data_IF_969207940536
#
_entry.id   IF_969207940536
#
_cell.length_a   1.000
_cell.length_b   1.000
_cell.length_c   1.000
_cell.angle_alpha   90.00
_cell.angle_beta   90.00
_cell.angle_gamma   90.00
#
_symmetry.space_group_name_H-M   'P 1'
#
loop_
_entity.id
_entity.type
_entity.pdbx_description
1 polymer ?
#
# COMPACT_ATOMS: atom_id res chain seq x y z
N UNK A 1 12.11 -17.10 -2.38
CA UNK A 1 13.30 -16.27 -1.11
C UNK A 1 12.92 -17.01 0.07
N UNK A 2 13.70 -17.13 1.02
CA UNK A 2 13.41 -17.24 2.32
C UNK A 2 12.11 -16.06 3.02
N UNK A 3 11.54 -16.15 3.43
CA UNK A 3 10.73 -14.84 4.24
C UNK A 3 11.29 -14.59 5.26
N UNK A 4 12.44 -14.66 5.67
CA UNK A 4 13.52 -13.76 6.36
C UNK A 4 14.03 -12.57 5.61
N UNK A 5 14.32 -12.99 4.44
CA UNK A 5 15.43 -11.85 3.33
C UNK A 5 14.12 -11.32 2.79
N UNK A 6 12.93 -11.67 2.66
CA UNK A 6 11.84 -10.42 2.38
C UNK A 6 11.42 -9.45 3.67
N UNK A 7 11.56 -9.79 4.61
CA UNK A 7 11.53 -9.36 6.05
C UNK A 7 12.24 -8.00 6.04
N UNK A 8 13.64 -8.30 5.63
CA UNK A 8 15.00 -7.62 5.63
C UNK A 8 15.34 -6.60 4.54
N UNK A 9 14.72 -7.14 3.81
CA UNK A 9 14.72 -5.86 2.66
C UNK A 9 13.91 -5.01 2.85
N UNK A 10 12.28 -4.80 2.98
CA UNK A 10 11.67 -4.15 2.99
C UNK A 10 11.87 -3.25 3.79
N UNK A 11 12.04 -1.44 3.51
CA UNK A 11 12.44 -0.55 4.49
C UNK A 11 11.22 0.52 4.10
N UNK A 12 11.59 1.74 4.42
CA UNK A 12 10.85 2.59 4.59
C UNK A 12 11.18 3.74 3.15
N UNK A 13 10.52 3.62 2.12
CA UNK A 13 11.03 4.24 0.92
C UNK A 13 10.27 6.16 0.78
N UNK A 14 11.10 7.12 0.50
CA UNK A 14 10.51 8.42 0.68
C UNK A 14 10.50 8.86 -0.77
N UNK A 15 10.99 8.34 -1.89
CA UNK A 15 11.42 8.97 -3.24
C UNK A 15 11.03 7.21 -3.91
N UNK A 16 9.90 7.86 -5.24
CA UNK A 16 9.31 6.99 -6.16
C UNK A 16 9.40 7.38 -7.36
N UNK A 17 9.50 6.72 -8.15
CA UNK A 17 9.48 6.79 -9.62
C UNK A 17 8.36 7.53 -9.74
N UNK A 18 8.47 8.92 -10.66
CA UNK A 18 6.98 9.58 -11.06
C UNK A 18 5.69 8.98 -12.05
N UNK A 19 6.44 8.39 -12.58
CA UNK A 19 5.95 7.41 -14.16
C UNK A 19 5.77 6.24 -13.99
N UNK A 20 6.21 5.81 -12.60
CA UNK A 20 5.87 4.06 -12.64
C UNK A 20 4.45 4.04 -11.40
N UNK A 21 3.22 3.68 -12.64
CA UNK A 21 1.73 2.93 -11.44
C UNK A 21 1.70 1.64 -11.85
N UNK A 22 1.28 1.59 -10.40
CA UNK A 22 1.51 -0.48 -10.46
C UNK A 22 -0.64 -0.47 -10.92
N UNK A 23 -0.14 -1.15 -11.82
CA UNK A 23 -1.55 -2.20 -12.54
C UNK A 23 -2.36 -2.21 -11.33
N UNK A 24 -4.08 -2.52 -11.75
CA UNK A 24 -4.81 -2.96 -10.90
C UNK A 24 -4.62 -4.81 -10.56
N UNK A 25 -4.26 -5.09 -11.63
CA UNK A 25 -3.88 -6.71 -11.48
C UNK A 25 -3.01 -6.46 -10.13
N UNK A 26 -1.86 -5.86 -10.32
CA UNK A 26 -0.80 -5.79 -9.06
C UNK A 26 -1.66 -5.60 -7.91
N UNK A 27 -2.10 -4.39 -7.68
CA UNK A 27 -2.69 -4.39 -6.44
C UNK A 27 -3.77 -5.04 -6.18
N UNK A 28 -4.53 -5.83 -7.18
CA UNK A 28 -5.63 -6.99 -6.68
C UNK A 28 -5.14 -8.12 -5.92
N UNK A 29 -4.04 -8.36 -6.51
CA UNK A 29 -2.85 -9.86 -6.24
C UNK A 29 -2.42 -9.48 -4.80
N UNK A 30 -2.14 -7.80 -4.83
CA UNK A 30 -1.39 -7.52 -3.54
C UNK A 30 -2.74 -7.87 -2.26
N UNK A 31 -3.53 -7.11 -2.47
CA UNK A 31 -4.46 -7.51 -1.62
C UNK A 31 -5.21 -8.15 -1.22
N UNK A 32 -5.44 -9.44 -2.10
CA UNK A 32 -5.53 -10.54 -2.12
C UNK A 32 -4.56 -11.63 -0.75
N UNK A 33 -3.18 -10.76 -0.73
CA UNK A 33 -2.50 -11.48 0.50
C UNK A 33 -2.87 -10.88 1.47
N UNK A 34 -3.22 -9.55 1.24
CA UNK A 34 -3.31 -8.56 3.01
C UNK A 34 -4.50 -8.88 3.76
N UNK A 35 -5.54 -9.46 2.91
CA UNK A 35 -6.91 -9.81 3.46
C UNK A 35 -6.81 -10.93 3.92
N UNK A 36 -5.96 -12.03 3.69
CA UNK A 36 -5.40 -13.21 4.58
C UNK A 36 -5.01 -13.27 6.22
N UNK A 37 -5.17 -11.79 6.60
CA UNK A 37 -4.27 -11.03 7.71
C UNK A 37 -4.88 -11.58 9.09
N UNK A 38 -4.62 -12.50 9.71
CA UNK A 38 -5.79 -12.21 11.04
C UNK A 38 -6.36 -11.27 11.43
N UNK A 39 -7.70 -11.21 12.24
CA UNK A 39 -8.16 -9.68 13.04
C UNK A 39 -9.04 -10.83 14.25
N UNK A 40 -9.07 -9.77 15.16
CA UNK A 40 -9.61 -10.51 16.64
C UNK A 40 -11.07 -10.79 16.35
N UNK A 41 -11.29 -12.04 16.35
CA UNK A 41 -12.53 -12.88 16.27
C UNK A 41 -13.23 -13.00 14.56
N UNK A 42 -11.89 -13.05 13.64
CA UNK A 42 -11.62 -13.08 12.41
C UNK A 42 -12.94 -11.59 11.91
N UNK A 43 -13.11 -10.91 12.15
CA UNK A 43 -14.02 -9.27 12.09
C UNK A 43 -13.76 -8.63 10.74
N UNK A 44 -12.58 -8.48 10.29
CA UNK A 44 -11.95 -7.89 9.25
C UNK A 44 -11.95 -6.39 9.44
N UNK A 45 -12.13 -5.73 10.30
CA UNK A 45 -12.97 -4.33 10.04
C UNK A 45 -12.15 -3.24 9.42
N UNK A 46 -11.18 -3.86 8.42
CA UNK A 46 -10.32 -3.12 7.93
C UNK A 46 -10.95 -2.44 6.49
N UNK A 47 -11.14 -1.34 6.15
CA UNK A 47 -11.10 -0.88 4.98
C UNK A 47 -9.90 -0.31 3.93
N UNK A 48 -9.77 -0.32 2.75
CA UNK A 48 -8.35 -0.23 2.20
C UNK A 48 -9.03 0.72 0.78
N UNK A 49 -8.26 1.95 0.92
CA UNK A 49 -8.50 2.72 0.21
C UNK A 49 -7.78 3.22 -1.03
N UNK A 50 -7.31 2.86 -2.27
CA UNK A 50 -6.93 2.75 -2.99
C UNK A 50 -6.72 4.38 -4.05
N UNK A 51 -6.18 5.31 -3.51
CA UNK A 51 -6.02 6.59 -4.05
C UNK A 51 -5.35 6.60 -5.38
N UNK A 52 -6.04 6.79 -6.43
CA UNK A 52 -5.01 6.93 -7.70
C UNK A 52 -5.21 8.19 -8.64
N UNK A 53 -6.25 8.70 -8.20
CA UNK A 53 -6.23 10.45 -8.76
C UNK A 53 -5.57 11.43 -8.10
N UNK A 54 -4.57 11.92 -9.28
CA UNK A 54 -3.20 12.90 -9.02
C UNK A 54 -3.64 14.17 -7.48
N UNK A 55 -4.69 14.74 -8.47
CA UNK A 55 -5.39 15.70 -7.85
C UNK A 55 -5.88 15.89 -6.05
N UNK A 56 -6.42 14.72 -5.92
CA UNK A 56 -6.71 13.92 -4.87
C UNK A 56 -5.56 13.82 -3.51
N UNK A 57 -4.40 12.87 -4.46
CA UNK A 57 -3.29 12.93 -3.66
C UNK A 57 -2.33 13.97 -3.53
N UNK A 58 -2.39 15.13 -4.17
CA UNK A 58 -1.84 16.79 -3.93
C UNK A 58 -2.76 17.73 -2.82
N UNK A 59 -4.22 16.90 -2.61
CA UNK A 59 -4.69 17.47 -1.58
C UNK A 59 -4.13 16.94 -0.23
N UNK A 60 -4.15 15.74 -0.07
CA UNK A 60 -3.87 14.85 0.80
C UNK A 60 -2.61 15.18 1.39
N UNK A 61 -1.42 15.63 0.38
CA UNK A 61 -0.17 16.12 0.78
C UNK A 61 0.29 17.30 1.24
N UNK A 62 -0.70 18.14 0.98
CA UNK A 62 -1.16 19.19 2.01
C UNK A 62 -1.29 19.26 3.16
N UNK A 63 -2.18 18.28 3.84
CA UNK A 63 -2.19 17.75 5.21
C UNK A 63 -1.25 16.93 5.69
N UNK A 64 -0.41 16.04 5.02
CA UNK A 64 0.50 15.05 5.07
C UNK A 64 2.02 15.88 5.50
N UNK A 65 2.27 16.97 5.65
CA UNK A 65 3.50 17.78 6.15
C UNK A 65 3.86 17.76 4.85
N UNK A 66 3.31 18.07 3.41
CA UNK A 66 4.08 18.27 2.39
C UNK A 66 4.61 16.49 1.88
N UNK A 67 4.47 15.64 2.75
CA UNK A 67 4.98 13.93 2.04
C UNK A 67 3.93 13.01 1.27
#
# INVERSE_FOLDING_TARGET
MEFSSAVQQRRSIKSYQPDREISDAELKELMQEVVLSPSSFNLQHWTFIAVRNRDLKNKIQQSAWNQ
#
